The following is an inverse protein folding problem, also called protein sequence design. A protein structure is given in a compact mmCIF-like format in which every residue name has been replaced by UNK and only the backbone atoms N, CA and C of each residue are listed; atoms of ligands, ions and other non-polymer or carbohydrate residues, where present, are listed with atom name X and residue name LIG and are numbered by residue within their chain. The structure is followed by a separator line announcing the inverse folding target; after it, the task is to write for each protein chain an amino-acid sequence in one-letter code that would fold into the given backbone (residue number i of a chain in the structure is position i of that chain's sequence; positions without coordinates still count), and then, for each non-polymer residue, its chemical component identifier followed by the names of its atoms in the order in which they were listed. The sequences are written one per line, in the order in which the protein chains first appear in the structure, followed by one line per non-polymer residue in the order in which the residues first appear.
data_IF_748804406417
#
_entry.id   IF_748804406417
#
_cell.length_a   1.000
_cell.length_b   1.000
_cell.length_c   1.000
_cell.angle_alpha   90.00
_cell.angle_beta   90.00
_cell.angle_gamma   90.00
#
_symmetry.space_group_name_H-M   'P 1'
#
loop_
_entity.id
_entity.type
_entity.pdbx_description
1 polymer ?
#
# COMPACT_ATOMS: atom_id res chain seq x y z
N UNK A 1 -29.65 -13.58 6.92
CA UNK A 1 -29.02 -13.36 8.11
C UNK A 1 -27.29 -12.35 7.59
N UNK A 2 -27.90 -11.71 6.98
CA UNK A 2 -26.84 -10.21 6.21
C UNK A 2 -27.03 -9.05 6.74
N UNK A 3 -25.87 -8.75 7.48
CA UNK A 3 -25.51 -7.34 7.72
C UNK A 3 -24.14 -6.95 7.56
N UNK A 4 -23.90 -5.66 6.31
CA UNK A 4 -23.42 -4.97 5.79
C UNK A 4 -22.10 -5.81 5.05
N UNK A 5 -22.00 -5.69 3.74
CA UNK A 5 -21.46 -4.58 2.39
C UNK A 5 -22.01 -3.39 2.29
N UNK A 6 -21.77 -2.69 2.78
CA UNK A 6 -21.49 -1.18 2.55
C UNK A 6 -20.37 -0.61 2.20
N UNK A 7 -19.55 -0.43 1.34
CA UNK A 7 -18.76 0.09 0.67
C UNK A 7 -19.10 1.41 0.88
N UNK A 8 -18.59 2.39 1.39
CA UNK A 8 -18.51 3.89 1.66
C UNK A 8 -17.23 4.36 1.03
N UNK A 9 -17.79 4.94 -0.48
CA UNK A 9 -16.87 5.86 -1.09
C UNK A 9 -16.76 6.84 -0.02
N UNK A 10 -14.94 7.54 -0.33
CA UNK A 10 -14.95 8.40 0.40
C UNK A 10 -15.05 7.95 2.50
N UNK A 11 -14.29 7.60 3.28
CA UNK A 11 -15.00 7.44 4.33
C UNK A 11 -13.62 7.25 5.34
N UNK A 12 -13.33 8.55 5.85
CA UNK A 12 -12.67 8.03 7.27
C UNK A 12 -12.74 7.44 7.84
N UNK A 13 -12.72 5.87 8.16
CA UNK A 13 -12.95 5.23 8.49
C UNK A 13 -12.23 5.29 10.04
N UNK A 14 -12.47 4.63 10.79
CA UNK A 14 -11.37 4.76 12.43
C UNK A 14 -10.73 3.78 12.37
N UNK A 15 -10.32 2.73 11.18
CA UNK A 15 -9.27 2.00 11.05
C UNK A 15 -8.34 2.28 10.65
N UNK A 16 -7.37 1.49 10.88
CA UNK A 16 -6.09 2.39 10.38
C UNK A 16 -5.40 2.25 8.97
N UNK A 17 -6.23 1.44 8.33
CA UNK A 17 -6.13 1.19 7.05
C UNK A 17 -7.66 1.70 6.01
N UNK A 18 -8.02 2.26 7.41
CA UNK A 18 -10.09 2.66 6.34
C UNK A 18 -9.65 4.08 5.97
N UNK A 19 -8.50 4.59 5.58
CA UNK A 19 -7.92 6.14 4.52
C UNK A 19 -7.68 5.10 3.11
N UNK A 20 -7.95 6.16 2.02
CA UNK A 20 -6.81 5.31 0.83
C UNK A 20 -5.26 5.78 0.79
N UNK A 21 -4.95 6.36 0.85
CA UNK A 21 -4.15 6.24 1.39
C UNK A 21 -3.03 5.42 2.08
N UNK A 22 -3.62 5.14 3.44
CA UNK A 22 -3.44 4.19 4.18
C UNK A 22 -3.43 3.04 3.96
N UNK A 23 -4.41 2.80 2.87
CA UNK A 23 -4.43 1.39 2.26
C UNK A 23 -3.18 0.72 0.69
N UNK A 24 -3.17 2.25 0.12
CA UNK A 24 -2.00 2.29 -0.76
C UNK A 24 -0.96 1.94 -0.48
N UNK A 25 0.17 2.81 1.04
CA UNK A 25 0.85 2.63 1.29
C UNK A 25 1.21 1.21 1.98
N UNK A 26 0.27 0.54 2.43
CA UNK A 26 0.17 -0.78 3.04
C UNK A 26 0.86 -1.68 1.73
N UNK A 27 -0.20 -1.46 0.23
CA UNK A 27 0.89 -2.10 -1.00
C UNK A 27 1.75 -1.44 -1.07
N UNK A 28 2.11 -0.24 -1.07
CA UNK A 28 3.95 -0.21 -1.06
C UNK A 28 4.72 -0.75 -0.18
N UNK A 29 4.83 -0.69 1.15
CA UNK A 29 5.00 -1.64 2.18
C UNK A 29 5.43 -2.94 2.05
N UNK A 30 4.56 -3.52 1.39
CA UNK A 30 4.11 -4.63 1.41
C UNK A 30 5.57 -5.60 -0.14
N UNK A 31 5.50 -4.28 -1.03
CA UNK A 31 6.55 -4.52 -1.89
C UNK A 31 8.54 -4.36 -1.58
N UNK A 32 8.32 -3.13 -0.95
CA UNK A 32 9.52 -2.40 -0.20
C UNK A 32 9.92 -3.22 0.53
N UNK A 33 9.16 -4.55 1.35
CA UNK A 33 9.64 -4.97 2.57
C UNK A 33 10.26 -6.62 1.58
N UNK A 34 9.90 -6.66 0.47
CA UNK A 34 10.65 -8.18 -0.27
C UNK A 34 11.84 -7.34 -0.84
N UNK A 35 12.47 -6.60 -0.97
CA UNK A 35 13.85 -5.88 -0.83
C UNK A 35 14.87 -6.37 0.32
N UNK A 36 16.27 -6.50 -0.28
CA UNK A 36 16.89 -6.95 0.72
C UNK A 36 18.01 -5.80 1.28
N UNK A 37 16.81 -5.05 1.81
CA UNK A 37 17.29 -3.64 2.36
C UNK A 37 16.74 -3.85 3.91
N UNK A 38 17.48 -3.56 5.35
CA UNK A 38 17.57 -3.19 6.68
C UNK A 38 15.97 -2.64 6.54
N UNK A 39 15.96 -1.91 7.75
CA UNK A 39 14.60 -1.60 7.92
C UNK A 39 14.78 -0.51 8.18
N UNK A 40 15.84 0.71 8.68
CA UNK A 40 15.80 1.66 8.44
C UNK A 40 16.29 2.30 6.86
N UNK A 41 16.77 1.44 5.90
CA UNK A 41 16.84 1.41 4.44
C UNK A 41 15.24 1.38 3.85
N UNK A 42 14.48 0.69 4.54
CA UNK A 42 13.50 0.83 4.02
C UNK A 42 12.78 1.64 4.50
N UNK A 43 12.53 2.31 5.46
CA UNK A 43 12.14 3.48 6.31
C UNK A 43 12.25 4.93 5.10
N UNK A 44 13.55 4.81 5.11
CA UNK A 44 14.53 5.93 4.15
C UNK A 44 13.82 5.85 2.71
N UNK A 45 13.65 4.73 1.91
CA UNK A 45 13.28 4.71 0.38
C UNK A 45 11.51 4.68 0.75
N UNK A 46 10.65 4.10 1.87
CA UNK A 46 9.33 4.97 2.19
C UNK A 46 9.22 6.31 1.94
N UNK A 47 10.15 7.12 2.86
CA UNK A 47 10.18 8.43 2.54
C UNK A 47 10.28 9.13 1.08
N UNK A 48 11.00 8.45 0.48
CA UNK A 48 11.63 9.20 -0.67
C UNK A 48 10.32 8.67 -1.76
N UNK A 49 9.69 7.47 -1.37
CA UNK A 49 8.44 7.40 -2.25
C UNK A 49 7.54 8.35 -2.21
N UNK A 50 7.14 8.75 -0.36
CA UNK A 50 5.79 9.80 0.13
C UNK A 50 6.62 10.71 0.68
N UNK A 51 7.50 11.99 -0.16
CA UNK A 51 7.97 12.81 0.68
C UNK A 51 6.99 13.64 1.54
N UNK A 52 5.90 14.06 1.07
CA UNK A 52 5.30 14.65 1.73
C UNK A 52 4.53 13.99 3.01
N UNK A 53 3.71 13.00 2.71
CA UNK A 53 3.53 12.26 3.98
C UNK A 53 4.33 11.99 4.93
N UNK A 54 6.08 11.92 4.91
CA UNK A 54 7.06 12.02 5.55
C UNK A 54 6.82 13.47 6.56
N UNK A 55 6.80 14.24 5.90
CA UNK A 55 6.99 15.47 6.74
C UNK A 55 5.83 15.93 7.31
N UNK A 56 6.02 16.36 8.82
CA UNK A 56 5.47 16.88 9.69
C UNK A 56 4.11 17.80 9.76
N UNK A 57 4.40 18.64 8.50
CA UNK A 57 3.24 19.36 8.53
C UNK A 57 2.24 18.95 7.49
N UNK A 58 2.53 17.88 6.70
CA UNK A 58 1.31 17.43 5.91
C UNK A 58 0.33 16.28 6.85
N UNK A 59 -0.64 16.25 6.19
CA UNK A 59 -2.10 16.02 7.01
C UNK A 59 -1.75 14.28 7.22
N UNK A 60 -0.82 13.63 6.37
CA UNK A 60 -0.64 11.86 6.19
C UNK A 60 0.56 11.84 7.06
N UNK A 61 0.93 12.66 7.60
CA UNK A 61 1.99 12.13 8.18
C UNK A 61 1.88 11.62 9.57
N UNK A 62 0.90 11.68 10.51
CA UNK A 62 0.71 10.37 11.39
C UNK A 62 0.15 9.17 10.71
N UNK A 63 -0.45 9.16 9.43
CA UNK A 63 -0.80 7.91 9.10
C UNK A 63 0.42 7.03 8.64
N UNK A 64 0.95 7.88 7.93
CA UNK A 64 2.60 7.24 7.39
C UNK A 64 2.90 6.56 8.35
N UNK A 65 3.36 7.23 9.56
CA UNK A 65 4.69 6.23 10.97
C UNK A 65 3.70 5.45 11.13
N UNK A 66 2.61 5.60 11.97
CA UNK A 66 1.36 4.92 12.30
C UNK A 66 1.36 3.38 10.92
N UNK A 67 0.92 3.34 10.18
CA UNK A 67 1.43 2.49 9.16
C UNK A 67 2.27 1.50 8.77
N UNK A 68 3.11 2.65 8.71
CA UNK A 68 4.87 1.80 8.22
C UNK A 68 5.33 1.16 9.88
N UNK A 69 5.16 1.67 11.12
CA UNK A 69 5.70 0.98 12.03
C UNK A 69 4.39 -0.29 12.45
N UNK A 70 3.11 -0.50 11.90
CA UNK A 70 2.80 -1.41 12.31
C UNK A 70 2.59 -2.75 11.50
N UNK A 71 3.21 -1.97 10.23
CA UNK A 71 3.52 -3.08 9.04
C UNK A 71 5.00 -3.86 9.14
N UNK A 72 6.23 -2.90 10.03
CA UNK A 72 7.70 -3.53 9.80
C UNK A 72 7.55 -4.46 11.42
N UNK A 73 6.57 -4.08 12.22
CA UNK A 73 6.28 -4.76 13.52
C UNK A 73 5.65 -6.31 12.94
N UNK A 74 4.37 -6.32 12.47
CA UNK A 74 4.63 -7.70 11.71
C UNK A 74 5.20 -8.63 11.01
N UNK A 75 6.53 -7.83 10.26
CA UNK A 75 7.13 -8.69 9.48
C UNK A 75 8.56 -8.37 10.24
N UNK A 76 8.64 -8.97 12.09
CA UNK A 76 9.73 -8.58 12.73
C UNK A 76 10.83 -7.81 12.60
N UNK A 77 10.77 -6.79 11.85
CA UNK A 77 11.19 -5.19 11.23
C UNK A 77 11.63 -4.69 12.19
N UNK A 78 13.08 -4.03 12.74
CA UNK A 78 13.59 -3.01 13.90
C UNK A 78 13.27 -1.77 12.95
N UNK A 79 12.91 -0.60 13.49
CA UNK A 79 13.34 0.51 12.93
C UNK A 79 12.74 1.84 13.86
N UNK A 80 13.58 2.86 12.85
CA UNK A 80 13.04 4.20 13.74
C UNK A 80 11.60 4.43 14.06
N UNK A 81 10.50 3.50 12.60
CA UNK A 81 9.58 4.05 12.72
C UNK A 81 8.52 3.64 13.94
N UNK A 82 9.11 2.59 14.87
CA UNK A 82 8.18 2.31 15.72
C UNK A 82 8.01 3.54 17.22
N UNK A 83 9.63 4.09 17.22
CA UNK A 83 9.78 5.18 17.96
C UNK A 83 8.62 6.77 17.76
N UNK A 84 8.71 6.93 16.26
CA UNK A 84 7.77 7.93 15.90
C UNK A 84 6.26 7.40 16.54
N UNK A 85 5.64 6.73 15.68
CA UNK A 85 4.91 5.89 16.19
C UNK A 85 4.53 6.15 17.28
N UNK A 86 5.22 5.54 18.55
CA UNK A 86 4.77 5.54 19.83
C UNK A 86 4.52 7.39 20.22
N UNK A 87 5.55 7.75 19.46
CA UNK A 87 5.73 10.00 19.89
C UNK A 87 4.08 10.03 18.97
N UNK A 88 3.96 9.96 18.29
CA UNK A 88 2.32 10.12 17.80
C UNK A 88 1.54 9.66 18.62
N UNK A 89 1.35 8.47 19.40
CA UNK A 89 -0.10 7.79 20.26
C UNK A 89 0.58 8.72 21.58
N UNK A 90 1.16 9.15 22.06
CA UNK A 90 1.66 9.19 23.04
C UNK A 90 1.29 11.14 22.96
N UNK A 91 1.68 12.13 22.42
CA UNK A 91 1.02 13.86 22.00
C UNK A 91 -0.37 13.40 21.54
N UNK A 92 -0.86 12.02 20.96
CA UNK A 92 -1.80 12.52 20.61
C UNK A 92 -2.08 13.40 19.02
N UNK A 93 -1.27 13.57 18.62
CA UNK A 93 -1.11 14.58 17.41
C UNK A 93 -2.12 13.49 16.33
N UNK A 94 -2.20 12.59 15.86
CA UNK A 94 -3.15 11.57 15.13
C UNK A 94 -5.11 12.03 15.31
N UNK A 95 -5.13 12.32 16.68
CA UNK A 95 -6.47 12.53 17.01
C UNK A 95 -6.54 13.58 17.05
N UNK A 96 -5.77 14.47 17.40
CA UNK A 96 -5.95 16.14 17.75
C UNK A 96 -6.24 16.17 15.47
N UNK A 97 -5.19 16.09 14.78
CA UNK A 97 -5.42 16.40 13.13
C UNK A 97 -6.27 15.85 12.58
N UNK A 98 -7.06 14.42 13.50
CA UNK A 98 -8.42 13.99 13.10
C UNK A 98 -9.74 14.85 13.06
N UNK A 99 -9.31 15.11 14.25
CA UNK A 99 -10.52 16.22 15.19
C UNK A 99 -10.84 17.85 14.10
N UNK A 100 -9.12 18.14 13.96
CA UNK A 100 -9.70 19.10 12.87
C UNK A 100 -10.13 19.04 12.09
N UNK A 101 -10.01 17.65 11.16
CA UNK A 101 -10.65 17.24 10.21
C UNK A 101 -12.08 17.09 10.19
N UNK A 102 -12.87 17.53 11.17
CA UNK A 102 -14.65 17.35 11.52
C UNK A 102 -14.48 15.35 11.96
N UNK A 103 -13.54 14.52 11.76
CA UNK A 103 -14.51 13.60 12.50
C UNK A 103 -15.21 13.44 13.45
N UNK A 104 -15.92 12.60 13.27
CA UNK A 104 -17.04 12.07 14.62
C UNK A 104 -16.36 11.72 15.54
N UNK A 105 -16.79 12.41 16.69
CA UNK A 105 -16.32 12.04 18.25
C UNK A 105 -16.94 10.47 18.76
N UNK A 106 -17.52 9.58 18.00
CA UNK A 106 -17.60 8.33 17.95
C UNK A 106 -17.10 7.64 17.21
N UNK A 107 -16.44 8.07 16.05
CA UNK A 107 -14.98 7.37 15.46
C UNK A 107 -13.88 8.02 15.69
N UNK A 108 -13.33 9.13 16.82
CA UNK A 108 -11.92 9.39 17.17
C UNK A 108 -12.13 8.79 18.62
N UNK A 109 -13.67 8.10 18.85
CA UNK A 109 -13.43 6.87 20.51
C UNK A 109 -12.89 5.70 20.01
N UNK A 110 -13.34 5.12 18.65
CA UNK A 110 -12.64 4.31 17.89
C UNK A 110 -11.26 3.77 17.32
N UNK A 111 -10.97 5.36 17.03
CA UNK A 111 -9.84 5.87 16.71
C UNK A 111 -8.74 5.55 18.12
N UNK A 112 -8.99 5.45 18.93
CA UNK A 112 -7.99 5.70 20.26
C UNK A 112 -7.95 4.64 20.95
N UNK A 113 -9.11 3.35 20.77
CA UNK A 113 -9.00 2.25 21.07
C UNK A 113 -7.71 1.58 20.22
N UNK A 114 -8.02 1.66 18.60
CA UNK A 114 -7.16 1.15 17.89
C UNK A 114 -5.54 1.67 18.24
N UNK A 115 -5.22 2.72 18.32
CA UNK A 115 -4.14 3.35 18.73
C UNK A 115 -3.18 2.94 19.97
N UNK A 116 -4.64 2.80 21.14
CA UNK A 116 -4.16 1.98 22.51
C UNK A 116 -3.68 0.26 21.70
N UNK A 117 -4.14 -0.17 21.09
CA UNK A 117 -3.93 -1.93 20.69
C UNK A 117 -2.86 -1.33 19.59
N UNK A 118 -2.67 -0.76 18.59
CA UNK A 118 -1.42 -0.21 18.16
C UNK A 118 -0.08 -0.48 19.02
N UNK A 119 -0.57 0.76 20.35
CA UNK A 119 1.00 0.90 20.85
C UNK A 119 1.14 -0.75 21.72
N UNK A 120 0.18 -1.45 22.35
CA UNK A 120 0.65 -2.75 22.91
C UNK A 120 1.27 -3.48 21.75
N UNK A 121 0.91 -3.41 20.86
CA UNK A 121 1.52 -4.63 19.81
C UNK A 121 3.13 -4.03 19.70
N UNK A 122 3.12 -2.64 19.58
CA UNK A 122 4.59 -2.07 18.81
C UNK A 122 5.95 -1.94 20.58
N UNK A 123 4.88 -1.92 21.67
CA UNK A 123 5.94 -2.34 23.03
C UNK A 123 6.03 -4.07 22.97
N UNK A 124 5.17 -4.65 22.09
CA UNK A 124 5.78 -6.38 22.50
C UNK A 124 7.14 -6.42 21.87
N UNK A 125 7.46 -7.54 22.26
CA UNK A 125 8.52 -7.87 21.35
C UNK A 125 8.57 -7.97 19.72
N UNK A 126 9.45 -7.66 19.06
CA UNK A 126 9.25 -8.10 17.47
C UNK A 126 9.08 -9.76 17.21
N UNK A 127 8.07 -9.82 16.22
CA UNK A 127 7.91 -11.23 16.25
C UNK A 127 9.32 -11.93 15.54
N UNK A 128 9.86 -13.28 16.14
CA UNK A 128 11.01 -13.70 14.90
C UNK A 128 10.14 -14.85 14.19
N UNK A 129 10.41 -14.05 13.02
CA UNK A 129 10.19 -14.48 11.59
C UNK A 129 11.33 -14.07 11.13
N UNK A 130 11.55 -15.24 9.93
CA UNK A 130 12.79 -14.86 8.87
C UNK A 130 11.85 -14.37 7.76
N UNK A 131 12.64 -13.19 7.29
CA UNK A 131 11.92 -12.17 5.91
C UNK A 131 12.24 -13.14 5.10
N UNK A 132 11.68 -13.28 3.80
CA UNK A 132 11.20 -13.67 2.58
C UNK A 132 11.62 -12.66 1.91
N UNK A 133 12.71 -12.31 1.44
CA UNK A 133 13.34 -11.37 0.44
C UNK A 133 13.54 -11.56 -0.50
N UNK A 134 13.53 -11.14 -1.74
CA UNK A 134 14.11 -11.49 -3.28
C UNK A 134 15.54 -11.75 -3.00
N UNK A 135 15.85 -12.62 -3.58
CA UNK A 135 17.20 -13.20 -3.73
C UNK A 135 18.14 -12.90 -4.95
N UNK A 136 17.15 -12.37 -6.13
CA UNK A 136 17.88 -11.91 -7.47
C UNK A 136 16.49 -11.08 -8.20
N UNK A 137 16.82 -10.36 -8.76
CA UNK A 137 15.91 -9.54 -9.93
C UNK A 137 14.91 -10.48 -10.15
N UNK A 138 13.63 -10.03 -10.42
CA UNK A 138 12.57 -10.33 -10.99
C UNK A 138 12.70 -10.23 -12.51
N UNK A 139 11.92 -11.66 -13.04
CA UNK A 139 12.40 -11.52 -14.17
C UNK A 139 11.78 -10.86 -15.14
N UNK A 140 12.92 -10.16 -16.24
CA UNK A 140 11.91 -9.98 -17.34
C UNK A 140 11.24 -11.08 -18.43
N UNK A 141 9.71 -10.46 -18.01
CA UNK A 141 8.71 -12.12 -18.82
C UNK A 141 8.80 -11.34 -20.24
N UNK A 142 9.02 -10.21 -20.31
CA UNK A 142 9.28 -9.20 -21.98
C UNK A 142 10.28 -8.55 -22.20
N UNK A 143 10.30 -8.19 -23.03
CA UNK A 143 11.23 -7.70 -23.42
C UNK A 143 11.14 -6.53 -24.65
N UNK A 144 12.06 -5.19 -24.80
CA UNK A 144 11.73 -3.70 -25.50
C UNK A 144 11.56 -4.44 -27.05
N UNK A 145 10.47 -4.37 -28.21
CA UNK A 145 10.11 -5.11 -28.83
C UNK A 145 9.07 -5.78 -29.31
N UNK A 146 9.27 -6.50 -27.89
CA UNK A 146 7.61 -7.91 -28.23
C UNK A 146 6.21 -7.13 -27.78
N UNK A 147 5.55 -7.53 -28.46
CA UNK A 147 4.02 -7.62 -28.60
C UNK A 147 3.35 -8.24 -28.10
N UNK A 148 2.64 -7.60 -27.15
CA UNK A 148 1.91 -8.35 -25.96
C UNK A 148 0.13 -7.69 -26.84
N UNK A 149 -0.36 -9.17 -27.24
CA UNK A 149 -1.74 -9.14 -27.68
C UNK A 149 -2.69 -9.46 -26.31
N UNK A 150 -3.95 -8.61 -26.36
CA UNK A 150 -4.60 -8.86 -25.44
C UNK A 150 -6.16 -8.77 -26.46
N UNK A 151 -7.45 -9.36 -25.15
CA UNK A 151 -8.73 -9.72 -25.51
C UNK A 151 -9.71 -7.95 -25.67
N UNK A 152 -10.01 -8.02 -26.64
CA UNK A 152 -11.47 -6.51 -26.68
C UNK A 152 -12.76 -7.15 -26.86
N UNK A 153 -13.85 -6.32 -26.58
CA UNK A 153 -14.87 -6.59 -27.13
C UNK A 153 -15.38 -5.04 -28.35
N UNK A 154 -16.20 -5.75 -28.78
CA UNK A 154 -17.38 -4.52 -29.85
C UNK A 154 -16.78 -2.87 -29.48
N UNK A 155 -16.66 -2.74 -28.11
CA UNK A 155 -16.40 -1.23 -27.57
C UNK A 155 -15.53 -1.11 -27.42
N UNK A 156 -14.26 -1.91 -27.50
CA UNK A 156 -12.56 -1.64 -27.39
C UNK A 156 -12.37 -1.86 -25.87
N UNK A 157 -13.23 -2.30 -24.86
CA UNK A 157 -13.05 -2.81 -23.62
C UNK A 157 -11.86 -3.38 -23.44
N UNK A 158 -11.38 -3.45 -22.30
CA UNK A 158 -10.52 -4.88 -22.06
C UNK A 158 -11.05 -5.22 -20.60
N UNK A 159 -10.81 -6.80 -20.91
CA UNK A 159 -11.00 -7.78 -19.50
C UNK A 159 -10.07 -7.06 -18.28
N UNK A 160 -11.10 -6.95 -17.29
CA UNK A 160 -10.42 -6.09 -15.90
C UNK A 160 -9.78 -7.09 -15.26
N UNK A 161 -8.58 -7.05 -15.07
CA UNK A 161 -7.79 -8.41 -14.49
C UNK A 161 -8.18 -8.37 -12.99
N UNK A 162 -8.57 -7.33 -12.19
CA UNK A 162 -8.86 -7.22 -10.63
C UNK A 162 -10.35 -8.07 -10.72
N UNK A 163 -11.18 -8.31 -11.52
CA UNK A 163 -12.54 -9.23 -11.52
C UNK A 163 -12.16 -10.49 -11.38
N UNK A 164 -12.60 -11.47 -10.47
CA UNK A 164 -12.78 -13.19 -10.79
C UNK A 164 -12.81 -13.69 -11.45
N UNK A 165 -12.00 -14.49 -11.68
CA UNK A 165 -12.39 -15.13 -12.87
C UNK A 165 -13.75 -16.26 -12.68
N UNK A 166 -14.65 -15.91 -14.04
CA UNK A 166 -16.33 -15.94 -14.02
C UNK A 166 -17.00 -15.32 -13.35
N UNK A 167 -16.72 -13.90 -13.45
CA UNK A 167 -17.20 -12.02 -13.11
C UNK A 167 -17.03 -11.79 -14.40
N UNK A 168 -17.87 -12.27 -15.54
CA UNK A 168 -17.59 -12.04 -16.77
C UNK A 168 -18.25 -10.24 -16.88
N UNK A 169 -17.56 -9.35 -16.23
CA UNK A 169 -18.40 -8.07 -16.64
C UNK A 169 -18.64 -7.40 -18.06
N UNK A 170 -19.35 -8.39 -19.22
CA UNK A 170 -20.38 -8.02 -19.95
C UNK A 170 -19.05 -8.15 -21.13
N UNK A 171 -18.05 -8.50 -20.69
CA UNK A 171 -17.21 -8.39 -21.75
C UNK A 171 -17.04 -9.77 -22.92
N UNK A 172 -17.78 -9.51 -23.68
CA UNK A 172 -17.54 -10.58 -24.99
C UNK A 172 -16.29 -10.41 -25.91
N UNK A 173 -15.18 -10.87 -26.13
CA UNK A 173 -14.35 -10.65 -26.69
C UNK A 173 -14.42 -11.28 -28.29
N UNK A 174 -14.58 -9.78 -29.43
CA UNK A 174 -14.40 -10.11 -30.45
C UNK A 174 -13.53 -10.06 -31.46
N UNK A 175 -12.63 -9.98 -30.69
CA UNK A 175 -10.90 -9.13 -31.73
C UNK A 175 -9.80 -9.19 -30.37
N UNK A 176 -9.08 -8.63 -30.78
CA UNK A 176 -8.10 -8.41 -29.95
C UNK A 176 -7.31 -7.01 -30.33
N UNK A 177 -6.59 -6.86 -28.83
CA UNK A 177 -6.00 -5.27 -29.31
C UNK A 177 -4.36 -5.94 -28.83
N UNK A 178 -3.44 -4.72 -29.19
CA UNK A 178 -2.24 -4.92 -28.92
C UNK A 178 -1.39 -3.81 -28.61
N UNK A 179 0.10 -3.93 -27.81
CA UNK A 179 0.81 -2.91 -27.34
C UNK A 179 2.21 -3.42 -27.62
N UNK A 180 3.12 -2.67 -27.32
CA UNK A 180 4.22 -2.63 -28.07
C UNK A 180 5.08 -2.41 -26.48
N UNK A 181 6.22 -3.42 -26.34
CA UNK A 181 7.12 -3.10 -24.70
C UNK A 181 8.13 -2.12 -25.64
N UNK A 182 8.18 -0.55 -24.79
CA UNK A 182 9.33 -0.06 -25.54
C UNK A 182 10.43 0.16 -24.61
N UNK A 183 10.06 -0.33 -23.15
CA UNK A 183 11.17 -0.77 -22.09
C UNK A 183 10.92 -1.39 -20.68
N UNK A 184 12.19 -2.06 -20.79
CA UNK A 184 12.07 -2.82 -19.29
C UNK A 184 12.99 -2.84 -19.13
N UNK A 185 13.08 -3.17 -17.44
CA UNK A 185 14.25 -3.07 -16.38
C UNK A 185 13.57 -3.05 -15.22
N UNK A 186 14.54 -3.22 -14.11
CA UNK A 186 14.62 -2.98 -12.67
C UNK A 186 14.20 -1.83 -12.10
N UNK A 187 13.45 -2.04 -11.28
CA UNK A 187 13.44 -0.28 -10.27
C UNK A 187 13.98 -0.94 -8.76
N UNK A 188 15.14 -0.26 -8.63
CA UNK A 188 15.57 -0.34 -7.16
C UNK A 188 16.39 -1.84 -7.38
N UNK A 189 17.34 -2.46 -8.40
CA UNK A 189 17.93 -3.58 -8.49
C UNK A 189 17.13 -5.18 -8.69
N UNK A 190 15.82 -4.67 -8.42
CA UNK A 190 15.02 -5.91 -7.91
C UNK A 190 13.23 -5.85 -8.62
N UNK A 191 12.58 -4.81 -8.76
CA UNK A 191 11.41 -5.06 -9.07
C UNK A 191 11.29 -4.58 -10.34
N UNK A 192 10.74 -5.89 -11.57
CA UNK A 192 10.76 -5.63 -12.93
C UNK A 192 9.37 -4.73 -13.33
N UNK A 193 9.59 -3.67 -14.35
CA UNK A 193 9.12 -3.06 -14.70
C UNK A 193 9.10 -2.78 -15.91
N UNK A 194 7.61 -2.29 -16.90
CA UNK A 194 7.67 -2.15 -18.11
C UNK A 194 7.11 -1.35 -18.84
N UNK A 195 7.21 -0.32 -19.62
CA UNK A 195 6.74 0.48 -20.86
C UNK A 195 6.09 0.22 -21.74
N UNK A 196 4.79 0.71 -21.69
CA UNK A 196 4.19 -0.10 -22.94
C UNK A 196 3.83 1.50 -24.11
N UNK A 197 3.52 1.21 -25.30
CA UNK A 197 2.87 1.96 -25.99
C UNK A 197 1.47 1.07 -26.55
N UNK A 198 0.53 1.79 -26.63
CA UNK A 198 -0.59 1.82 -27.06
C UNK A 198 -0.59 2.57 -28.12
N UNK A 199 -1.09 2.09 -29.38
CA UNK A 199 -1.36 2.04 -30.79
C UNK A 199 -2.96 2.09 -31.28
#
# INVERSE_FOLDING_TARGET
MDRWKERFVGAWGPGLYSDDFAADLRTTIRTVCRLPLAGEEIVGLLQELEPLAATPDDEDYTTFWLVVADQLHQRGIASIARERALAIIDDRSNLIGLAEREMSEGDLRRREVILRMLRGKLESPLPDKPRRVLRSPQPLLVSPGDVFAFPVDARGNVRNPYLPDGVDAGMDPVGWGCCVIVAAGHALDHLAWWRFSAT
#
